data_IF_827531424940
#
_entry.id   IF_827531424940
#
_cell.length_a   1.000
_cell.length_b   1.000
_cell.length_c   1.000
_cell.angle_alpha   90.00
_cell.angle_beta   90.00
_cell.angle_gamma   90.00
#
_symmetry.space_group_name_H-M   'P 1'
#
loop_
_entity.id
_entity.type
_entity.pdbx_description
1 polymer ?
#
# COMPACT_ATOMS: atom_id res chain seq x y z
N UNK A 1 -41.07 45.76 -37.71
CA UNK A 1 -40.32 46.50 -36.64
C UNK A 1 -40.58 45.38 -35.56
N UNK A 2 -40.08 44.68 -35.07
CA UNK A 2 -39.44 44.16 -33.87
C UNK A 2 -38.51 42.95 -33.98
N UNK A 3 -36.74 42.91 -34.37
CA UNK A 3 -36.36 41.79 -33.77
C UNK A 3 -36.33 40.43 -32.49
N UNK A 4 -36.46 39.43 -33.04
CA UNK A 4 -34.87 38.87 -32.14
C UNK A 4 -35.17 37.97 -31.11
N UNK A 5 -34.30 36.86 -31.10
CA UNK A 5 -34.25 35.57 -30.49
C UNK A 5 -34.80 34.62 -29.90
N UNK A 6 -34.82 33.03 -30.13
CA UNK A 6 -33.84 32.74 -30.20
C UNK A 6 -32.95 32.00 -28.73
N UNK A 7 -33.44 30.50 -29.00
CA UNK A 7 -32.95 30.09 -27.16
C UNK A 7 -33.74 28.63 -28.02
N UNK A 8 -32.70 27.89 -28.52
CA UNK A 8 -32.58 26.45 -28.74
C UNK A 8 -30.91 26.24 -27.60
N UNK A 9 -31.08 25.47 -26.64
CA UNK A 9 -29.68 25.10 -25.98
C UNK A 9 -29.63 23.38 -25.33
N UNK A 10 -28.65 22.94 -26.19
CA UNK A 10 -28.65 21.97 -26.49
C UNK A 10 -27.82 21.17 -25.14
N UNK A 11 -28.50 19.99 -25.19
CA UNK A 11 -27.87 19.10 -23.77
C UNK A 11 -26.53 18.45 -24.13
N UNK A 12 -25.78 19.28 -23.28
CA UNK A 12 -24.57 18.60 -23.25
C UNK A 12 -23.97 17.15 -22.46
N UNK A 13 -24.29 16.49 -23.15
CA UNK A 13 -23.37 15.08 -22.84
C UNK A 13 -21.82 15.00 -23.02
N UNK A 14 -21.52 15.12 -21.48
CA UNK A 14 -20.21 14.92 -20.80
C UNK A 14 -19.69 13.77 -20.88
N UNK A 15 -19.83 13.29 -21.63
CA UNK A 15 -18.66 12.10 -21.83
C UNK A 15 -17.21 12.24 -21.91
N UNK A 16 -16.52 11.83 -20.22
CA UNK A 16 -15.50 12.23 -20.23
C UNK A 16 -14.81 10.98 -20.98
N UNK A 17 -14.11 11.29 -21.56
CA UNK A 17 -13.14 10.58 -22.25
C UNK A 17 -12.11 10.07 -21.27
N UNK A 18 -12.33 8.85 -21.18
CA UNK A 18 -10.79 8.18 -20.00
C UNK A 18 -9.92 8.33 -20.94
N UNK A 19 -8.77 9.19 -21.40
CA UNK A 19 -7.91 8.51 -21.50
C UNK A 19 -6.64 7.84 -21.08
N UNK A 20 -6.02 6.78 -22.33
CA UNK A 20 -5.11 6.17 -22.10
C UNK A 20 -4.70 6.20 -20.71
N UNK A 21 -4.10 5.56 -19.64
CA UNK A 21 -3.63 5.89 -18.39
C UNK A 21 -1.86 6.32 -19.16
N UNK A 22 -1.47 7.32 -19.08
CA UNK A 22 -0.16 7.24 -19.09
C UNK A 22 1.35 6.48 -18.58
N UNK A 23 2.07 6.09 -19.24
CA UNK A 23 3.72 5.18 -18.32
C UNK A 23 3.88 5.95 -16.91
N UNK A 24 3.48 4.84 -15.78
CA UNK A 24 3.90 5.24 -14.79
C UNK A 24 5.56 5.90 -14.46
N UNK A 25 5.21 6.96 -14.14
CA UNK A 25 6.43 7.96 -13.34
C UNK A 25 7.64 6.97 -13.41
N UNK A 26 8.75 7.75 -13.94
CA UNK A 26 10.13 7.03 -13.67
C UNK A 26 10.27 6.75 -12.25
N UNK A 27 9.87 7.89 -10.90
CA UNK A 27 10.06 7.91 -9.67
C UNK A 27 8.69 8.09 -8.91
N UNK A 28 8.65 8.27 -7.84
CA UNK A 28 7.04 8.01 -7.00
C UNK A 28 7.78 9.23 -5.86
N UNK A 29 7.13 9.99 -5.92
CA UNK A 29 7.01 11.16 -4.71
C UNK A 29 5.58 10.03 -3.81
N UNK A 30 5.91 11.29 -2.51
CA UNK A 30 4.69 11.05 -1.31
C UNK A 30 3.23 11.97 -2.05
N UNK A 31 2.33 11.37 -2.23
CA UNK A 31 1.13 11.81 -2.24
C UNK A 31 -0.18 11.93 -1.20
N UNK A 32 -0.68 12.53 -0.58
CA UNK A 32 -2.19 11.87 0.06
C UNK A 32 -2.94 11.56 -0.67
N UNK A 33 -2.97 11.35 -1.98
CA UNK A 33 -3.85 10.39 -2.78
C UNK A 33 -3.17 9.32 -3.77
N UNK A 34 -2.39 8.70 -3.37
CA UNK A 34 -1.58 7.60 -4.28
C UNK A 34 -2.90 6.84 -5.05
N UNK A 35 -2.36 6.35 -6.25
CA UNK A 35 -3.25 5.62 -7.27
C UNK A 35 -2.52 4.76 -8.12
N UNK A 36 -2.58 3.88 -8.73
CA UNK A 36 -1.88 2.73 -9.03
C UNK A 36 -1.42 3.09 -10.59
N UNK A 37 -1.73 4.20 -11.40
CA UNK A 37 -0.84 4.48 -12.37
C UNK A 37 0.58 5.34 -11.61
N UNK A 38 0.46 5.98 -10.72
CA UNK A 38 1.50 6.68 -9.78
C UNK A 38 2.71 5.40 -9.98
N UNK A 39 2.11 4.10 -9.25
CA UNK A 39 3.01 3.13 -8.68
C UNK A 39 3.87 2.59 -10.06
N UNK A 40 5.42 2.94 -9.66
CA UNK A 40 6.80 2.59 -10.67
C UNK A 40 6.57 1.06 -10.81
N UNK A 41 7.07 0.94 -11.79
CA UNK A 41 7.30 -0.41 -12.19
C UNK A 41 8.83 -1.26 -11.75
N UNK A 42 9.56 -0.49 -10.91
CA UNK A 42 10.94 -1.19 -10.34
C UNK A 42 10.36 -2.03 -9.12
N UNK A 43 11.58 -2.64 -8.57
CA UNK A 43 11.04 -2.83 -7.00
C UNK A 43 11.04 -1.78 -6.04
N UNK A 44 10.16 -2.39 -4.76
CA UNK A 44 9.98 -1.24 -3.62
C UNK A 44 11.05 -0.61 -2.93
N UNK A 45 11.08 0.77 -3.35
CA UNK A 45 11.81 1.81 -2.79
C UNK A 45 11.15 2.60 -2.05
N UNK A 46 11.25 3.40 -1.02
CA UNK A 46 11.17 4.70 -0.27
C UNK A 46 12.09 5.88 0.52
N UNK A 47 10.91 6.49 0.96
CA UNK A 47 11.83 7.34 2.02
C UNK A 47 10.97 7.21 3.19
N UNK A 48 11.85 6.97 4.29
CA UNK A 48 10.86 7.14 6.07
C UNK A 48 11.93 7.95 6.48
N UNK A 49 11.23 8.98 7.13
CA UNK A 49 11.53 10.16 7.67
C UNK A 49 12.83 11.23 7.91
N UNK A 50 13.14 11.45 5.73
CA UNK A 50 13.92 11.80 5.39
C UNK A 50 15.17 11.05 5.35
N UNK A 51 15.11 9.67 5.63
CA UNK A 51 15.93 8.75 4.93
C UNK A 51 15.23 7.35 4.03
N UNK A 52 16.54 6.75 3.52
CA UNK A 52 15.90 5.87 2.38
C UNK A 52 15.25 5.12 2.66
N UNK A 53 14.18 4.41 2.43
CA UNK A 53 13.84 3.15 2.97
C UNK A 53 14.00 1.95 1.85
N UNK A 54 14.71 1.24 2.02
CA UNK A 54 15.06 -0.18 1.20
C UNK A 54 14.80 -1.55 1.41
N UNK A 55 13.39 -1.48 1.06
CA UNK A 55 12.72 -2.86 1.50
C UNK A 55 13.53 -4.45 0.98
N UNK A 56 13.57 -5.22 1.79
CA UNK A 56 14.80 -6.06 1.63
C UNK A 56 13.10 -7.55 1.25
N UNK A 57 12.50 -7.54 2.04
CA UNK A 57 11.39 -8.89 1.98
C UNK A 57 9.94 -8.04 2.23
N UNK A 58 8.99 -8.92 1.84
CA UNK A 58 7.45 -8.73 1.49
C UNK A 58 7.01 -9.85 2.02
N UNK A 59 6.09 -9.53 2.44
CA UNK A 59 5.27 -10.94 3.27
C UNK A 59 3.94 -10.87 3.53
N UNK A 60 2.90 -11.59 3.70
CA UNK A 60 1.37 -12.23 4.07
C UNK A 60 1.56 -12.46 4.96
N UNK A 61 0.73 -12.21 6.25
CA UNK A 61 0.64 -13.20 7.26
C UNK A 61 -0.55 -12.70 7.77
N UNK A 62 -1.41 -13.44 9.15
CA UNK A 62 -2.73 -13.23 9.40
C UNK A 62 -2.56 -11.96 9.77
N UNK A 63 -3.49 -11.70 10.02
CA UNK A 63 -3.69 -10.14 10.76
C UNK A 63 -5.30 -10.21 11.26
N UNK A 64 -5.74 -8.90 12.16
CA UNK A 64 -6.77 -9.14 12.30
C UNK A 64 -8.15 -9.06 12.02
N UNK A 65 -8.30 -8.68 10.75
CA UNK A 65 -9.10 -8.32 10.25
C UNK A 65 -9.12 -9.55 8.57
N UNK A 66 -8.19 -10.35 8.72
CA UNK A 66 -7.49 -11.01 7.59
C UNK A 66 -6.15 -11.37 7.61
N UNK A 67 -5.84 -10.65 6.10
CA UNK A 67 -3.81 -11.20 5.93
C UNK A 67 -3.50 -9.47 6.62
N UNK A 68 -2.03 -9.70 6.68
CA UNK A 68 -1.67 -7.89 6.90
C UNK A 68 -0.50 -8.52 5.88
N UNK A 69 -0.27 -6.97 5.63
CA UNK A 69 1.05 -7.03 4.87
C UNK A 69 2.22 -6.23 5.35
N UNK A 70 3.51 -6.88 5.14
CA UNK A 70 4.79 -6.47 5.81
C UNK A 70 5.99 -6.38 4.69
N UNK A 71 6.13 -5.46 5.02
CA UNK A 71 7.83 -5.04 4.45
C UNK A 71 8.72 -4.46 5.12
N UNK A 72 10.07 -5.20 4.77
CA UNK A 72 11.12 -4.62 5.97
C UNK A 72 12.23 -4.51 5.03
N UNK A 73 12.94 -3.82 5.82
CA UNK A 73 13.94 -3.61 5.38
C UNK A 73 15.34 -3.84 6.29
N UNK A 74 16.19 -3.65 5.63
CA UNK A 74 17.72 -4.34 6.11
C UNK A 74 18.08 -3.63 7.91
N UNK A 75 17.71 -2.70 7.95
CA UNK A 75 17.87 -2.18 9.32
C UNK A 75 17.11 -2.27 10.45
N UNK A 76 16.47 -3.04 10.46
CA UNK A 76 15.39 -3.49 11.30
C UNK A 76 13.94 -2.59 11.35
N UNK A 77 14.27 -1.57 10.47
CA UNK A 77 12.39 -0.82 9.73
C UNK A 77 11.56 -1.95 9.25
N UNK A 78 10.24 -1.15 9.60
CA UNK A 78 9.24 -2.41 9.10
C UNK A 78 7.96 -1.90 8.75
N UNK A 79 7.26 -1.55 8.31
CA UNK A 79 5.62 -0.99 7.95
C UNK A 79 4.88 -2.47 7.62
N UNK A 80 3.84 -1.90 8.41
CA UNK A 80 2.63 -3.31 8.43
C UNK A 80 1.37 -2.53 7.96
N UNK A 81 0.49 -3.00 6.64
CA UNK A 81 -0.79 -2.80 6.54
C UNK A 81 -2.10 -4.25 7.07
N UNK A 82 -2.45 -3.79 7.53
CA UNK A 82 -3.71 -4.74 7.53
C UNK A 82 -4.96 -4.29 6.56
N UNK A 83 -5.19 -5.75 5.59
CA UNK A 83 -5.90 -6.24 4.61
C UNK A 83 -7.07 -6.34 5.13
N UNK A 84 -8.28 -5.30 4.52
CA UNK A 84 -9.52 -5.64 4.57
C UNK A 84 -10.06 -6.34 3.94
N UNK A 85 -10.29 -7.67 4.73
CA UNK A 85 -10.99 -8.77 3.17
C UNK A 85 -10.04 -9.79 2.96
N UNK A 86 -10.79 -10.18 1.88
CA UNK A 86 -9.93 -11.60 1.83
C UNK A 86 -8.69 -11.32 0.31
N UNK A 87 -7.67 -11.69 0.36
CA UNK A 87 -6.84 -11.66 -0.77
C UNK A 87 -7.30 -12.64 -1.65
N UNK A 88 -6.98 -12.44 -2.74
CA UNK A 88 -6.82 -13.15 -3.76
C UNK A 88 -6.46 -12.31 -5.67
N UNK A 89 -5.98 -13.51 -6.46
CA UNK A 89 -5.38 -12.51 -7.59
C UNK A 89 -6.28 -11.19 -7.96
N UNK A 90 -5.77 -10.45 -9.08
CA UNK A 90 -6.64 -9.28 -9.22
C UNK A 90 -7.42 -8.64 -7.91
N UNK A 91 -7.48 -8.80 -6.94
CA UNK A 91 -7.50 -7.89 -5.76
C UNK A 91 -7.05 -6.71 -5.72
N UNK A 92 -7.64 -5.36 -5.32
CA UNK A 92 -7.24 -4.29 -5.85
C UNK A 92 -7.89 -3.14 -4.01
N UNK A 93 -6.75 -2.71 -3.49
CA UNK A 93 -7.57 -2.23 -2.30
C UNK A 93 -6.85 -0.59 -2.33
N UNK A 94 -7.65 0.36 -2.42
CA UNK A 94 -7.52 1.68 -2.27
C UNK A 94 -8.09 1.95 -1.06
N UNK A 95 -7.15 3.09 0.03
CA UNK A 95 -7.26 3.48 1.13
C UNK A 95 -7.21 5.19 1.04
N UNK A 96 -7.75 6.09 1.65
CA UNK A 96 -7.77 7.20 1.51
C UNK A 96 -7.23 7.51 2.35
N UNK A 97 -6.26 8.59 2.41
CA UNK A 97 -5.50 9.45 3.83
C UNK A 97 -6.38 9.70 5.12
N UNK A 98 -6.14 8.46 6.01
CA UNK A 98 -6.51 8.50 7.54
C UNK A 98 -5.98 7.95 8.74
N UNK A 99 -6.57 8.09 9.55
CA UNK A 99 -5.45 7.80 10.85
C UNK A 99 -5.78 5.95 10.77
N UNK A 100 -4.75 5.47 11.16
CA UNK A 100 -4.67 3.94 11.54
C UNK A 100 -4.20 2.92 10.32
N UNK A 101 -4.72 1.89 10.57
CA UNK A 101 -4.91 0.59 9.13
C UNK A 101 -3.95 0.23 9.29
N UNK A 102 -2.67 0.66 9.87
CA UNK A 102 -1.37 -0.03 9.70
C UNK A 102 -0.36 0.82 11.15
N UNK A 103 0.71 0.52 10.71
CA UNK A 103 1.74 1.30 11.59
C UNK A 103 3.17 1.53 11.02
N UNK A 104 4.17 1.88 10.65
CA UNK A 104 5.66 1.51 10.59
C UNK A 104 6.45 1.79 11.46
N UNK A 105 7.50 0.80 11.73
CA UNK A 105 8.73 1.10 13.00
C UNK A 105 9.02 1.59 11.86
N UNK A 106 10.08 2.83 12.49
CA UNK A 106 11.13 3.41 11.89
C UNK A 106 12.34 4.08 12.35
N UNK A 107 13.26 4.89 12.03
CA UNK A 107 14.45 5.70 13.42
C UNK A 107 13.62 6.98 13.74
N UNK A 108 13.90 6.57 15.28
CA UNK A 108 13.29 7.58 15.88
C UNK A 108 14.30 9.29 15.26
N UNK A 109 13.07 10.59 14.90
CA UNK A 109 13.68 11.79 14.82
C UNK A 109 14.78 12.20 16.16
N UNK A 110 14.70 11.94 16.93
CA UNK A 110 15.10 12.02 18.42
C UNK A 110 16.57 11.69 18.43
N UNK A 111 16.74 10.16 18.23
CA UNK A 111 17.58 9.41 18.54
C UNK A 111 17.60 8.49 17.04
N UNK A 112 18.70 8.88 15.90
CA UNK A 112 18.32 7.72 15.16
C UNK A 112 18.97 5.94 15.04
N UNK A 113 19.43 6.03 16.16
CA UNK A 113 19.88 4.71 16.34
C UNK A 113 19.14 3.61 16.91
N UNK A 114 17.65 4.37 17.86
CA UNK A 114 16.36 3.47 17.81
C UNK A 114 14.85 3.61 16.94
N UNK A 115 14.74 2.38 16.48
CA UNK A 115 12.94 2.53 16.20
C UNK A 115 12.39 2.16 17.02
N UNK A 116 11.18 3.21 16.60
CA UNK A 116 10.04 3.66 16.86
C UNK A 116 9.00 3.53 16.21
N UNK A 117 7.53 2.85 16.82
CA UNK A 117 6.40 2.70 15.99
C UNK A 117 5.80 4.23 15.91
N UNK A 118 5.15 3.76 14.61
CA UNK A 118 4.72 5.74 14.17
C UNK A 118 3.27 5.03 14.00
N UNK A 119 2.76 5.35 14.29
CA UNK A 119 1.09 5.32 13.73
C UNK A 119 0.81 7.12 13.38
N UNK A 120 0.51 6.91 12.09
CA UNK A 120 -0.05 8.29 11.43
C UNK A 120 -1.34 7.97 10.41
N UNK A 121 -2.03 9.23 9.99
CA UNK A 121 -2.33 9.42 9.16
C UNK A 121 -1.61 8.59 7.54
N UNK A 122 -2.62 7.95 7.00
CA UNK A 122 -1.53 6.77 6.02
C UNK A 122 -2.54 7.01 4.79
N UNK A 123 -2.01 6.99 3.40
CA UNK A 123 -3.42 6.60 1.95
C UNK A 123 -2.50 5.35 1.89
N UNK A 124 -2.99 4.77 1.20
CA UNK A 124 -2.02 3.33 0.34
C UNK A 124 -2.94 2.64 -1.35
N UNK A 125 -2.32 2.51 -2.13
CA UNK A 125 -2.85 1.81 -2.66
C UNK A 125 -2.12 0.18 -3.02
N UNK A 126 -3.00 -1.02 -2.86
CA UNK A 126 -2.49 -2.54 -3.12
C UNK A 126 -3.06 -3.09 -4.07
N UNK A 127 -2.24 -3.75 -5.38
CA UNK A 127 -2.76 -4.62 -6.11
C UNK A 127 -2.05 -5.85 -6.32
N UNK A 128 -2.65 -6.80 -6.28
CA UNK A 128 -2.38 -8.37 -6.06
C UNK A 128 -2.30 -8.68 -7.88
N UNK A 129 -1.35 -8.60 -8.60
CA UNK A 129 -1.43 -9.28 -9.55
C UNK A 129 -1.24 -11.01 -9.93
N UNK A 130 -0.81 -11.45 -8.69
CA UNK A 130 -0.98 -12.60 -8.46
C UNK A 130 -1.17 -13.59 -6.74
N UNK A 131 -2.01 -14.61 -6.62
CA UNK A 131 -2.18 -14.47 -4.91
C UNK A 131 -2.25 -16.68 -4.85
N UNK A 132 -1.16 -17.05 -3.98
CA UNK A 132 -1.69 -18.32 -3.83
C UNK A 132 -1.25 -18.47 -2.21
N UNK A 133 -2.21 -19.39 -1.77
CA UNK A 133 -2.64 -19.70 0.14
C UNK A 133 -2.91 -20.80 -0.22
N UNK A 134 -2.02 -22.13 0.46
CA UNK A 134 -2.84 -22.87 0.98
C UNK A 134 -3.94 -22.84 1.91
N UNK A 135 -4.41 -23.75 3.07
CA UNK A 135 -5.24 -23.90 4.12
C UNK A 135 -4.32 -23.94 5.01
N UNK A 136 -4.75 -23.03 6.32
CA UNK A 136 -3.51 -23.83 7.31
C UNK A 136 -4.47 -24.96 7.69
N UNK A 137 -3.57 -25.79 8.27
CA UNK A 137 -3.50 -26.92 8.80
C UNK A 137 -3.40 -26.89 10.13
N UNK A 138 -3.94 -27.42 11.01
CA UNK A 138 -3.81 -27.57 12.65
C UNK A 138 -2.87 -28.49 12.97
N UNK A 139 -3.03 -29.84 12.35
CA UNK A 139 -1.62 -30.54 12.86
C UNK A 139 -0.19 -30.31 12.33
N UNK A 140 -0.33 -28.95 11.54
CA UNK A 140 1.04 -28.63 10.73
C UNK A 140 2.21 -27.22 11.93
N UNK A 141 3.31 -27.26 11.82
CA UNK A 141 3.86 -26.84 12.65
C UNK A 141 3.79 -25.34 12.94
N UNK A 142 4.23 -24.56 13.73
CA UNK A 142 3.27 -23.13 14.14
C UNK A 142 3.56 -22.11 13.22
N UNK A 143 4.71 -22.04 12.60
CA UNK A 143 5.12 -21.51 10.91
C UNK A 143 4.91 -22.40 10.31
N UNK A 144 3.97 -21.58 9.22
CA UNK A 144 3.68 -22.84 7.97
C UNK A 144 3.59 -21.62 6.91
N UNK A 145 4.54 -22.52 5.49
CA UNK A 145 4.72 -21.78 4.34
C UNK A 145 3.44 -22.11 3.65
N UNK A 146 2.78 -21.21 3.10
CA UNK A 146 1.47 -21.04 3.03
C UNK A 146 1.41 -20.42 1.17
N UNK A 147 2.27 -20.01 0.86
CA UNK A 147 2.40 -19.61 -0.82
C UNK A 147 2.70 -18.43 -1.17
N UNK A 148 2.74 -17.83 -2.15
CA UNK A 148 3.35 -16.97 -2.69
C UNK A 148 2.00 -15.81 -3.13
N UNK A 149 2.70 -14.29 -3.51
CA UNK A 149 1.96 -13.49 -4.04
C UNK A 149 3.04 -12.41 -4.80
N UNK A 150 2.53 -11.70 -5.85
CA UNK A 150 3.21 -10.79 -6.57
C UNK A 150 2.30 -9.63 -6.54
N UNK A 151 2.29 -8.38 -7.13
CA UNK A 151 1.79 -6.85 -7.32
C UNK A 151 2.49 -5.72 -6.88
N UNK A 152 1.72 -4.41 -6.88
CA UNK A 152 2.02 -3.40 -6.37
C UNK A 152 1.35 -2.55 -5.25
N UNK A 153 2.74 -2.03 -4.86
CA UNK A 153 2.41 -0.98 -3.31
C UNK A 153 2.84 0.34 -3.48
N UNK A 154 1.51 1.22 -3.12
CA UNK A 154 2.06 2.69 -2.79
C UNK A 154 1.56 3.00 -1.78
N UNK A 155 2.19 3.10 -1.01
CA UNK A 155 2.16 3.64 0.70
C UNK A 155 2.64 4.65 1.36
N UNK A 156 1.89 6.14 1.50
CA UNK A 156 1.89 7.32 2.11
C UNK A 156 1.67 8.06 3.56
N UNK A 157 2.99 7.85 4.28
CA UNK A 157 2.32 8.09 5.61
C UNK A 157 2.56 9.67 5.43
N UNK A 158 1.77 10.31 5.85
CA UNK A 158 1.82 11.70 6.28
C UNK A 158 2.88 12.05 7.70
N UNK A 159 3.46 12.86 7.94
CA UNK A 159 4.72 13.42 8.60
C UNK A 159 3.67 14.75 9.66
N UNK A 160 4.10 14.55 10.93
CA UNK A 160 3.03 15.32 11.67
C UNK A 160 4.49 16.01 13.05
N UNK A 161 4.23 15.88 14.08
CA UNK A 161 4.50 16.58 15.45
C UNK A 161 5.51 15.83 15.68
N UNK A 162 6.72 15.76 16.69
CA UNK A 162 7.91 15.00 17.08
C UNK A 162 8.62 15.07 16.05
N UNK A 163 8.64 15.52 14.69
CA UNK A 163 9.47 15.81 13.60
C UNK A 163 9.85 14.37 12.68
N UNK A 164 8.66 13.57 12.75
CA UNK A 164 8.46 12.85 11.76
C UNK A 164 7.70 13.73 10.28
N UNK A 165 9.22 13.58 9.40
CA UNK A 165 8.63 13.85 7.99
C UNK A 165 7.58 13.02 7.13
N UNK A 166 7.06 12.91 6.09
CA UNK A 166 6.19 12.28 5.09
C UNK A 166 7.02 11.53 4.74
N UNK A 167 6.23 10.32 4.68
CA UNK A 167 7.13 8.72 4.84
C UNK A 167 6.30 8.17 3.28
N UNK A 168 6.64 7.65 2.81
CA UNK A 168 6.25 6.87 1.63
C UNK A 168 7.49 5.44 1.33
N UNK A 169 6.70 4.22 0.83
CA UNK A 169 7.27 2.98 -0.16
C UNK A 169 6.50 2.81 -1.09
N UNK A 170 6.88 2.36 -2.16
CA UNK A 170 6.05 2.04 -3.67
C UNK A 170 7.03 1.41 -4.79
N UNK A 171 6.37 0.97 -5.47
CA UNK A 171 6.98 -0.02 -6.78
C UNK A 171 5.96 -1.54 -6.92
N UNK A 172 7.02 -2.34 -7.18
CA UNK A 172 6.56 -3.90 -7.33
C UNK A 172 7.56 -4.54 -5.97
N UNK A 173 6.56 -5.51 -5.65
CA UNK A 173 6.65 -6.66 -5.36
C UNK A 173 6.52 -8.22 -5.75
N UNK A 174 7.60 -8.72 -6.59
CA UNK A 174 7.83 -10.86 -6.79
C UNK A 174 7.53 -12.00 -5.53
N UNK A 175 6.95 -12.79 -5.56
CA UNK A 175 7.27 -13.82 -5.14
C UNK A 175 7.31 -13.58 -3.45
N UNK A 176 6.45 -12.34 -3.04
CA UNK A 176 6.26 -12.27 -1.59
C UNK A 176 5.85 -13.56 -0.62
N UNK A 177 6.15 -13.77 0.50
CA UNK A 177 6.13 -14.97 1.01
C UNK A 177 4.60 -14.79 1.78
N UNK A 178 4.05 -16.11 1.40
CA UNK A 178 2.68 -15.94 2.28
C UNK A 178 2.91 -16.78 3.56
N UNK A 179 2.97 -16.73 4.81
CA UNK A 179 2.66 -17.81 5.49
C UNK A 179 1.48 -17.70 6.59
N UNK A 180 1.24 -18.78 7.65
CA UNK A 180 0.89 -18.60 8.88
C UNK A 180 2.08 -18.59 10.19
N UNK A 181 1.40 -18.03 11.00
CA UNK A 181 2.59 -18.02 12.50
C UNK A 181 1.46 -18.47 13.27
N UNK A 182 0.46 -19.26 12.76
CA UNK A 182 0.18 -19.77 14.14
C UNK A 182 -1.30 -19.69 13.84
N UNK A 183 -2.17 -20.27 14.50
CA UNK A 183 -3.90 -20.69 14.27
C UNK A 183 -4.15 -19.00 13.36
N UNK A 184 -4.87 -18.97 12.51
CA UNK A 184 -5.23 -17.79 12.07
C UNK A 184 -6.73 -17.76 12.61
N UNK A 185 -7.19 -16.07 13.16
CA UNK A 185 -8.16 -15.63 13.77
C UNK A 185 -9.82 -16.09 13.03
N UNK A 186 -9.66 -16.40 12.03
CA UNK A 186 -10.96 -16.51 11.35
C UNK A 186 -11.03 -18.48 10.55
N UNK A 187 -10.37 -19.00 11.56
CA UNK A 187 -10.41 -20.63 11.64
C UNK A 187 -10.78 -21.19 13.32
#
# INVERSE_FOLDING_TARGET
MRCGLGALLALSLLSGCRGPAGPAPAQFQWTATPALELIPRQPLRGEAVGRPFQPQEVRFEPGPAGWRLVVAAADGAFLVLDLPGSARAGRRWIRPLAYGGGYWQVASPEDPAKLVTWTSDNAWVLALDSWSAAPWRPEGPQEQAAGRASGRLAVCYEGGLGGFGNSWVAGEFRNARVRYLGRPAWH
#
